data_IF_287001893001
#
_entry.id   IF_287001893001
#
_cell.length_a   1.000
_cell.length_b   1.000
_cell.length_c   1.000
_cell.angle_alpha   90.00
_cell.angle_beta   90.00
_cell.angle_gamma   90.00
#
_symmetry.space_group_name_H-M   'P 1'
#
loop_
_entity.id
_entity.type
_entity.pdbx_description
1 polymer ?
#
# COMPACT_ATOMS: atom_id res chain seq x y z
N UNK A 1 -12.16 4.60 0.52
CA UNK A 1 -11.22 5.68 -0.62
C UNK A 1 -9.78 5.38 -0.17
N UNK A 2 -8.80 4.83 -1.00
CA UNK A 2 -7.30 4.94 -0.45
C UNK A 2 -6.89 6.20 -0.74
N UNK A 3 -6.31 6.66 1.07
CA UNK A 3 -6.01 8.14 1.05
C UNK A 3 -4.62 8.12 0.16
N UNK A 4 -4.54 9.23 -0.43
CA UNK A 4 -3.11 9.62 -1.48
C UNK A 4 -1.85 9.28 -0.54
N UNK A 5 -1.85 9.36 0.68
CA UNK A 5 -0.68 8.82 1.36
C UNK A 5 -0.83 6.96 1.43
N UNK A 6 -1.61 6.31 1.47
CA UNK A 6 -1.01 4.89 0.85
C UNK A 6 -0.25 4.78 -0.01
N UNK A 7 -0.78 5.22 -1.56
CA UNK A 7 -0.43 5.29 -2.51
C UNK A 7 1.45 5.91 -2.88
N UNK A 8 1.56 6.63 -2.34
CA UNK A 8 2.97 7.27 -1.81
C UNK A 8 3.84 6.33 -1.17
N UNK A 9 2.79 5.46 0.37
CA UNK A 9 3.85 4.61 1.05
C UNK A 9 4.07 3.31 0.44
N UNK A 10 3.59 2.98 -0.52
CA UNK A 10 3.31 1.77 -1.18
C UNK A 10 4.62 2.36 -2.57
N UNK A 11 4.72 3.23 -3.16
CA UNK A 11 5.65 3.81 -4.14
C UNK A 11 6.97 3.75 -3.80
N UNK A 12 7.13 4.87 -2.35
CA UNK A 12 8.49 4.74 -1.35
C UNK A 12 9.13 3.19 -1.17
N UNK A 13 8.24 2.16 -0.80
CA UNK A 13 8.40 0.66 -0.78
C UNK A 13 9.51 0.52 -2.41
N UNK A 14 8.14 0.52 -2.99
CA UNK A 14 9.23 -0.02 -4.55
C UNK A 14 9.93 0.54 -4.82
N UNK A 15 10.39 1.89 -4.95
CA UNK A 15 11.44 2.67 -5.34
C UNK A 15 12.81 2.23 -4.51
N UNK A 16 12.31 2.36 -2.84
CA UNK A 16 13.80 2.06 -2.09
C UNK A 16 13.94 0.30 -2.21
N UNK A 17 13.30 -0.56 -2.63
CA UNK A 17 14.04 -1.68 -3.44
C UNK A 17 14.62 -1.19 -4.95
N UNK A 18 14.38 -0.56 -5.77
CA UNK A 18 14.96 -0.47 -7.08
C UNK A 18 16.24 0.26 -6.81
N UNK A 19 16.00 1.42 -6.00
CA UNK A 19 17.17 2.37 -5.72
C UNK A 19 18.83 0.73 -4.64
N UNK A 20 18.23 -0.48 -4.32
CA UNK A 20 19.44 -1.37 -3.47
C UNK A 20 19.43 -2.38 -4.53
N UNK A 21 18.90 -2.63 -5.02
CA UNK A 21 19.03 -4.04 -5.91
C UNK A 21 19.49 -3.90 -7.66
N UNK A 22 20.05 -2.74 -7.60
CA UNK A 22 20.51 -2.24 -9.20
C UNK A 22 22.40 -2.81 -8.44
N UNK A 23 22.96 -3.25 -7.71
CA UNK A 23 23.77 -3.88 -7.79
C UNK A 23 23.80 -5.22 -6.70
N UNK A 24 24.25 -6.58 -8.15
CA UNK A 24 24.03 -7.85 -7.65
C UNK A 24 23.92 -8.32 -6.62
N UNK A 25 23.19 -9.12 -6.68
CA UNK A 25 22.91 -10.26 -5.15
C UNK A 25 23.63 -10.83 -4.95
N UNK A 26 25.70 -10.86 -4.59
CA UNK A 26 26.03 -12.03 -4.36
C UNK A 26 25.69 -13.01 -3.54
N UNK A 27 25.28 -14.28 -3.91
CA UNK A 27 25.01 -15.56 -2.96
C UNK A 27 23.42 -15.48 -2.63
N UNK A 28 22.40 -14.56 -3.19
CA UNK A 28 21.12 -14.47 -2.96
C UNK A 28 20.95 -13.78 -1.87
N UNK A 29 21.64 -13.04 -1.29
CA UNK A 29 21.22 -12.20 -0.06
C UNK A 29 21.20 -10.93 -0.35
N UNK A 30 20.11 -10.13 -0.17
CA UNK A 30 20.37 -8.48 -0.18
C UNK A 30 20.50 -7.96 1.20
N UNK A 31 21.44 -7.01 1.14
CA UNK A 31 21.69 -6.06 2.26
C UNK A 31 20.98 -4.69 1.99
N UNK A 32 19.53 -4.56 3.01
CA UNK A 32 19.31 -3.52 2.66
C UNK A 32 19.93 -2.45 3.88
N UNK A 33 20.08 -1.23 3.89
CA UNK A 33 19.80 0.11 4.65
C UNK A 33 18.92 0.05 5.57
N UNK A 34 19.02 0.61 6.90
CA UNK A 34 17.74 0.47 7.89
C UNK A 34 16.27 1.27 7.46
N UNK A 35 16.95 2.47 6.46
CA UNK A 35 15.72 3.23 6.06
C UNK A 35 14.71 2.28 5.21
N UNK A 36 15.11 1.75 3.82
CA UNK A 36 15.39 1.05 2.99
C UNK A 36 14.20 -0.15 3.81
N UNK A 37 14.95 -1.05 4.41
CA UNK A 37 13.83 -1.92 5.56
C UNK A 37 12.19 -1.36 6.03
N UNK A 38 12.87 -0.14 6.66
CA UNK A 38 11.33 0.33 7.00
C UNK A 38 10.55 0.95 6.39
N UNK A 39 10.94 1.35 5.05
CA UNK A 39 10.20 1.66 3.94
C UNK A 39 9.25 0.37 3.49
N UNK A 40 9.88 -0.85 2.92
CA UNK A 40 9.69 -1.71 2.70
C UNK A 40 8.47 -2.19 4.09
N UNK A 41 8.63 -2.39 5.05
CA UNK A 41 7.95 -2.43 6.11
C UNK A 41 6.76 -1.96 6.54
N UNK A 42 7.05 -0.55 5.75
CA UNK A 42 5.73 0.16 6.06
C UNK A 42 4.72 -0.10 4.70
N UNK A 43 5.42 -0.33 3.61
CA UNK A 43 4.68 -0.69 2.38
C UNK A 43 3.90 -2.14 2.64
N UNK A 44 4.56 -2.65 3.01
CA UNK A 44 3.76 -4.88 3.29
C UNK A 44 2.72 -4.36 4.47
N UNK A 45 3.20 -3.45 5.59
CA UNK A 45 1.90 -3.55 6.66
C UNK A 45 0.53 -2.70 6.11
N UNK A 46 0.73 -2.24 4.99
CA UNK A 46 -0.68 -1.73 4.78
C UNK A 46 -0.75 -2.55 3.59
N UNK A 47 -0.12 -3.56 2.53
CA UNK A 47 -0.84 -4.81 1.65
C UNK A 47 -1.60 -5.25 2.97
N UNK A 48 -0.88 -5.95 4.04
CA UNK A 48 -1.42 -6.84 4.95
C UNK A 48 -2.71 -6.27 5.51
N UNK A 49 -3.05 -5.15 5.94
CA UNK A 49 -4.06 -4.22 6.65
C UNK A 49 -4.79 -4.21 5.58
N UNK A 50 -5.11 -4.24 3.94
CA UNK A 50 -5.92 -4.33 3.24
C UNK A 50 -6.46 -5.60 3.24
N UNK A 51 -5.54 -6.84 3.04
CA UNK A 51 -5.96 -7.90 2.82
C UNK A 51 -7.07 -8.55 3.92
N UNK A 52 -6.18 -7.98 5.36
CA UNK A 52 -7.39 -8.48 6.59
C UNK A 52 -8.58 -7.97 6.51
N UNK A 53 -8.70 -6.45 6.09
CA UNK A 53 -10.36 -6.00 5.90
C UNK A 53 -10.79 -6.37 5.03
N UNK A 54 -10.18 -6.87 4.03
CA UNK A 54 -10.81 -7.60 2.87
C UNK A 54 -11.65 -8.85 3.06
N UNK A 55 -10.57 -9.56 3.69
CA UNK A 55 -11.05 -10.96 4.35
C UNK A 55 -12.18 -10.71 4.77
N UNK A 56 -12.16 -9.42 6.82
CA UNK A 56 -12.97 -9.53 7.40
C UNK A 56 -14.36 -9.23 6.80
N UNK A 57 -14.62 -8.34 5.45
CA UNK A 57 -15.51 -7.48 4.68
C UNK A 57 -16.33 -9.30 4.10
N UNK A 58 -15.56 -9.97 3.41
CA UNK A 58 -15.58 -11.22 3.00
C UNK A 58 -16.36 -11.74 3.61
N UNK A 59 -16.01 -12.61 4.78
CA UNK A 59 -16.75 -13.52 5.87
C UNK A 59 -18.35 -12.68 6.26
N UNK A 60 -18.28 -11.31 5.95
CA UNK A 60 -19.47 -10.99 6.18
C UNK A 60 -20.53 -11.05 4.53
N UNK A 61 -20.22 -10.98 3.88
CA UNK A 61 -20.28 -11.19 2.00
C UNK A 61 -20.18 -12.06 2.01
N UNK A 62 -20.79 -12.84 0.71
CA UNK A 62 -20.59 -14.75 0.25
C UNK A 62 -19.80 -14.40 -1.35
N UNK A 63 -19.38 -13.15 -1.12
CA UNK A 63 -17.83 -13.06 -2.22
C UNK A 63 -16.17 -13.63 -1.67
N UNK A 64 -16.35 -15.00 -2.36
CA UNK A 64 -14.99 -15.36 -2.15
C UNK A 64 -14.04 -14.56 -1.99
N UNK A 65 -12.82 -14.41 -1.80
CA UNK A 65 -11.40 -13.63 -1.49
C UNK A 65 -10.76 -14.43 -2.66
N UNK A 66 -10.74 -13.62 -3.87
CA UNK A 66 -9.91 -14.10 -4.79
C UNK A 66 -8.45 -14.45 -3.97
N UNK A 67 -8.09 -15.50 -3.86
CA UNK A 67 -6.51 -15.63 -3.37
C UNK A 67 -5.18 -15.16 -4.28
N UNK A 68 -4.79 -13.98 -3.18
CA UNK A 68 -3.44 -13.63 -3.26
C UNK A 68 -2.55 -14.60 -3.10
N UNK A 69 -2.15 -15.23 -3.93
CA UNK A 69 -1.40 -16.42 -3.73
C UNK A 69 -0.40 -16.48 -2.85
N UNK A 70 0.32 -15.30 -2.49
CA UNK A 70 1.18 -15.19 -1.64
C UNK A 70 1.11 -14.13 -0.02
N UNK A 71 -0.04 -14.02 0.02
CA UNK A 71 -0.10 -13.00 1.47
C UNK A 71 0.61 -13.47 2.72
N UNK A 72 0.47 -15.27 2.32
CA UNK A 72 1.42 -15.71 4.05
C UNK A 72 2.20 -15.52 4.10
N UNK A 73 3.36 -15.48 3.06
CA UNK A 73 4.62 -15.43 2.62
C UNK A 73 5.23 -14.07 2.86
N UNK A 74 4.11 -13.00 2.50
CA UNK A 74 4.57 -11.90 2.19
C UNK A 74 4.88 -11.55 3.77
N UNK A 75 3.84 -11.75 4.42
CA UNK A 75 3.44 -11.70 6.14
C UNK A 75 4.66 -12.58 6.81
N UNK A 76 5.22 -13.68 6.43
CA UNK A 76 6.48 -14.28 7.11
C UNK A 76 7.42 -13.29 6.46
N UNK A 77 7.85 -12.05 5.65
CA UNK A 77 8.88 -11.39 5.44
C UNK A 77 8.82 -10.35 5.78
N UNK A 78 7.57 -9.83 5.95
CA UNK A 78 7.72 -7.98 6.65
C UNK A 78 7.93 -8.65 8.52
N UNK A 79 7.20 -10.01 8.85
CA UNK A 79 7.73 -10.43 10.22
C UNK A 79 9.27 -10.89 10.32
N UNK A 80 9.84 -10.95 9.37
CA UNK A 80 11.31 -11.46 9.21
C UNK A 80 12.16 -9.93 9.69
N UNK A 81 11.83 -9.19 9.09
CA UNK A 81 12.13 -7.68 8.64
C UNK A 81 12.47 -7.18 9.70
N UNK A 82 10.89 -6.96 10.44
CA UNK A 82 10.34 -6.00 11.52
C UNK A 82 11.21 -7.03 13.04
N UNK A 83 11.54 -7.93 13.19
CA UNK A 83 12.22 -8.71 14.14
C UNK A 83 13.44 -8.31 13.94
N UNK A 84 14.34 -8.07 12.60
CA UNK A 84 15.60 -7.51 12.56
C UNK A 84 15.77 -5.61 12.68
N UNK A 85 14.96 -5.11 12.24
CA UNK A 85 14.70 -3.96 12.71
C UNK A 85 14.54 -3.43 14.25
N UNK A 86 13.72 -4.38 15.07
CA UNK A 86 13.47 -4.39 16.22
C UNK A 86 14.65 -4.96 17.33
N UNK A 87 15.68 -6.11 16.39
CA UNK A 87 16.80 -6.53 17.51
C UNK A 87 17.89 -5.62 17.19
N UNK A 88 17.87 -5.01 16.26
CA UNK A 88 18.69 -3.09 16.15
C UNK A 88 18.89 -2.42 16.85
N UNK A 89 16.97 -2.13 17.91
CA UNK A 89 17.00 -0.81 18.43
C UNK A 89 18.12 -1.66 19.43
N UNK A 90 18.18 -2.17 20.54
CA UNK A 90 18.44 -2.99 21.16
C UNK A 90 19.90 -2.80 21.48
N UNK A 91 20.38 -3.32 20.66
CA UNK A 91 22.31 -2.93 20.20
C UNK A 91 22.44 -1.80 20.03
N UNK A 92 23.72 -1.14 20.55
CA UNK A 92 24.51 -0.24 20.21
C UNK A 92 24.97 0.39 18.80
N UNK A 93 24.23 -0.50 18.10
CA UNK A 93 24.89 0.50 16.78
C UNK A 93 23.69 0.21 15.68
N UNK A 94 22.79 1.30 15.71
CA UNK A 94 21.53 1.67 15.01
C UNK A 94 21.70 1.43 13.46
N UNK A 95 22.82 1.43 13.10
CA UNK A 95 23.15 1.29 11.91
C UNK A 95 23.44 0.26 11.02
N UNK A 96 22.83 -1.23 11.84
CA UNK A 96 22.84 -2.16 11.35
C UNK A 96 22.34 -2.71 9.82
N UNK A 97 22.74 -3.02 9.12
CA UNK A 97 21.84 -3.44 7.89
C UNK A 97 21.05 -4.40 7.99
N UNK A 98 19.81 -4.54 7.34
CA UNK A 98 18.77 -5.57 7.76
C UNK A 98 19.52 -6.55 6.19
N UNK A 99 19.42 -7.97 6.94
CA UNK A 99 19.63 -8.76 5.55
C UNK A 99 18.63 -9.63 4.83
N UNK A 100 18.29 -9.86 4.07
CA UNK A 100 17.16 -10.27 2.76
C UNK A 100 17.68 -11.63 2.05
N UNK A 101 16.95 -12.11 1.45
CA UNK A 101 17.00 -13.42 0.38
C UNK A 101 16.62 -12.47 -0.72
N UNK A 102 17.26 -12.87 -1.77
CA UNK A 102 16.71 -11.38 -3.51
C UNK A 102 15.55 -12.18 -3.58
N UNK A 103 15.31 -13.54 -3.48
CA UNK A 103 13.87 -13.78 -4.55
C UNK A 103 13.08 -13.60 -3.09
N UNK A 104 13.25 -13.11 -1.48
CA UNK A 104 11.63 -12.54 -0.91
C UNK A 104 11.57 -11.16 -1.65
N UNK A 105 12.95 -10.20 -1.70
CA UNK A 105 12.68 -8.75 -2.20
C UNK A 105 12.04 -9.01 -3.22
N UNK A 106 12.02 -9.62 -4.41
CA UNK A 106 11.77 -10.06 -5.93
C UNK A 106 10.18 -10.11 -5.72
N UNK A 107 10.02 -10.90 -5.07
CA UNK A 107 8.57 -11.34 -4.33
C UNK A 107 7.86 -10.08 -3.73
N UNK A 108 8.63 -9.90 -2.70
CA UNK A 108 8.15 -8.18 -2.30
C UNK A 108 7.47 -7.14 -3.28
N UNK A 109 8.55 -7.40 -4.18
CA UNK A 109 8.62 -5.98 -5.52
C UNK A 109 7.61 -6.53 -5.91
N UNK A 110 7.33 -7.27 -6.93
CA UNK A 110 5.79 -7.92 -7.84
C UNK A 110 5.11 -7.85 -7.17
N UNK A 111 4.56 -7.66 -5.65
CA UNK A 111 3.50 -7.74 -4.33
C UNK A 111 3.38 -6.47 -4.53
N UNK A 112 4.03 -5.48 -4.34
CA UNK A 112 3.99 -4.19 -4.06
C UNK A 112 3.66 -3.56 -5.41
N UNK A 113 4.10 -3.88 -6.39
CA UNK A 113 3.73 -3.05 -7.81
C UNK A 113 2.59 -3.89 -8.13
N UNK A 114 1.94 -4.53 -8.45
CA UNK A 114 0.56 -5.47 -8.47
C UNK A 114 -0.28 -4.45 -7.44
N UNK A 115 -0.11 -4.49 -6.22
CA UNK A 115 -0.78 -3.78 -5.31
C UNK A 115 -1.18 -2.39 -6.03
N UNK A 116 0.10 -1.13 -6.18
CA UNK A 116 0.24 0.03 -6.60
C UNK A 116 -0.81 0.03 -8.35
N UNK A 117 -0.38 -0.83 -8.99
CA UNK A 117 -1.56 -0.96 -10.26
C UNK A 117 -2.66 -0.75 -10.33
N UNK A 118 -3.07 -1.98 -9.09
CA UNK A 118 -4.23 -2.29 -9.07
C UNK A 118 -5.12 -0.81 -8.49
N UNK A 119 -4.37 -0.52 -7.36
CA UNK A 119 -5.04 1.14 -7.05
C UNK A 119 -4.90 1.55 -8.19
N UNK A 120 -4.08 2.40 -8.80
CA UNK A 120 -3.86 3.32 -10.18
C UNK A 120 -5.02 3.08 -11.04
N UNK A 121 -4.88 1.40 -11.54
CA UNK A 121 -6.39 0.98 -11.73
C UNK A 121 -7.55 1.80 -11.31
N UNK A 122 -8.05 1.26 -10.14
CA UNK A 122 -9.27 1.34 -9.30
C UNK A 122 -9.58 3.50 -9.50
N UNK A 123 -8.04 4.15 -9.30
CA UNK A 123 -8.17 5.72 -9.46
C UNK A 123 -8.74 6.07 -10.35
N UNK A 124 -8.29 5.71 -11.78
CA UNK A 124 -8.35 5.83 -12.85
C UNK A 124 -9.65 5.44 -13.95
N UNK A 125 -10.70 4.29 -13.37
CA UNK A 125 -11.72 4.22 -13.35
C UNK A 125 -12.37 5.17 -13.23
N UNK A 126 -13.01 6.37 -14.20
CA UNK A 126 -13.91 7.05 -14.23
C UNK A 126 -15.04 6.51 -12.93
N UNK A 127 -15.21 7.16 -12.28
CA UNK A 127 -16.58 6.94 -11.56
C UNK A 127 -17.24 7.22 -12.75
N UNK A 128 -18.04 6.79 -12.98
CA UNK A 128 -19.42 6.39 -13.94
C UNK A 128 -19.98 7.26 -12.79
N UNK A 129 -20.49 8.64 -13.59
CA UNK A 129 -21.30 9.53 -12.94
C UNK A 129 -22.62 8.69 -13.35
N UNK A 130 -23.28 8.30 -12.06
CA UNK A 130 -24.61 8.61 -12.45
C UNK A 130 -24.71 10.07 -12.13
N UNK A 131 -25.77 10.27 -13.10
CA UNK A 131 -26.64 11.82 -13.71
C UNK A 131 -26.85 12.07 -12.27
N UNK A 132 -26.05 13.02 -11.21
CA UNK A 132 -26.38 14.28 -10.45
C UNK A 132 -27.62 14.69 -11.03
N UNK A 133 -28.66 14.24 -10.32
CA UNK A 133 -30.06 14.72 -10.71
C UNK A 133 -30.12 15.91 -9.44
N UNK A 134 -29.65 16.96 -10.26
CA UNK A 134 -29.93 18.27 -9.22
C UNK A 134 -31.11 18.94 -8.90
N UNK A 135 -31.91 17.97 -7.88
CA UNK A 135 -33.12 18.28 -7.67
C UNK A 135 -33.70 19.97 -7.04
N UNK A 136 -33.91 20.74 -7.81
CA UNK A 136 -33.93 22.11 -7.85
C UNK A 136 -34.17 23.18 -6.75
N UNK A 137 -33.33 22.66 -5.36
CA UNK A 137 -34.28 23.16 -4.34
C UNK A 137 -33.50 24.61 -4.02
N UNK A 138 -33.07 25.00 -5.03
CA UNK A 138 -32.35 26.48 -4.43
C UNK A 138 -32.33 27.56 -5.62
N UNK A 139 -34.06 27.78 -5.94
CA UNK A 139 -34.44 28.92 -6.85
C UNK A 139 -36.11 29.13 -6.39
N UNK A 140 -36.59 28.98 -4.92
CA UNK A 140 -37.18 29.91 -4.27
C UNK A 140 -36.62 31.32 -3.61
N UNK A 141 -35.79 31.27 -3.25
CA UNK A 141 -35.16 32.34 -2.07
C UNK A 141 -34.46 33.62 -3.13
N UNK A 142 -34.16 33.82 -4.49
CA UNK A 142 -34.09 35.35 -4.85
C UNK A 142 -34.52 35.58 -5.83
N UNK A 143 -36.41 34.69 -5.77
CA UNK A 143 -37.09 35.70 -6.21
C UNK A 143 -38.12 37.30 -5.24
N UNK A 144 -37.82 36.91 -3.89
CA UNK A 144 -38.54 37.72 -3.04
C UNK A 144 -38.03 38.90 -2.50
N UNK A 145 -36.62 39.18 -3.65
CA UNK A 145 -35.72 40.71 -2.98
C UNK A 145 -35.36 41.31 -4.23
N UNK A 146 -36.10 41.30 -5.46
CA UNK A 146 -36.09 42.42 -6.49
C UNK A 146 -37.39 42.66 -6.60
N UNK A 147 -38.21 43.54 -6.79
CA UNK A 147 -39.06 43.96 -6.98
C UNK A 147 -40.44 44.56 -6.47
N UNK A 148 -40.08 45.87 -5.78
CA UNK A 148 -40.58 46.82 -5.57
C UNK A 148 -40.99 47.97 -6.85
N UNK A 149 -41.87 47.88 -7.24
CA UNK A 149 -42.43 48.64 -8.46
C UNK A 149 -44.07 48.11 -8.57
#
# INVERSE_FOLDING_TARGET
MISLNHGLIINHGIEAIKQNVESEFPNNRCVLKRQTAIDIANALQLVEDEYDHSVTASMNNDNKVKNIPNIHYLKYIHKSMTKQLSTSETDCFVDKNIVCKSTDIRLVEEALTNHFNKTNYCLKTPLQKEPINFVNTGLKFLKQLMGTQ
#
